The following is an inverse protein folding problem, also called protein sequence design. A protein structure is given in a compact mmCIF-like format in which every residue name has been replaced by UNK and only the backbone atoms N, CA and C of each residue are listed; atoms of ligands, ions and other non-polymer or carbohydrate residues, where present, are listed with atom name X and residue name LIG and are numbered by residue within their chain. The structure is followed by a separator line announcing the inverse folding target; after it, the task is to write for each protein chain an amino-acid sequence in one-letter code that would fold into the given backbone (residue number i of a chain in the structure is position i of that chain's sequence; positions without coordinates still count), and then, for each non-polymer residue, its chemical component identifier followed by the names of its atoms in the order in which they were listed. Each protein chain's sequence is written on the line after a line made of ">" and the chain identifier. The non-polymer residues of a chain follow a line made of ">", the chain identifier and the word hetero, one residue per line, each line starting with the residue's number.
data_IF_466404783228
#
_entry.id   IF_466404783228
#
_cell.length_a   1.000
_cell.length_b   1.000
_cell.length_c   1.000
_cell.angle_alpha   90.00
_cell.angle_beta   90.00
_cell.angle_gamma   90.00
#
_symmetry.space_group_name_H-M   'P 1'
#
loop_
_entity.id
_entity.type
_entity.pdbx_description
1 polymer ?
#
# COMPACT_ATOMS: atom_id res chain seq x y z
N UNK A 1 -46.26 64.18 -20.43
CA UNK A 1 -47.22 62.95 -19.10
C UNK A 1 -46.57 61.87 -19.02
N UNK A 2 -45.81 61.30 -19.02
CA UNK A 2 -46.54 60.43 -17.61
C UNK A 2 -46.31 58.97 -18.14
N UNK A 3 -46.02 58.04 -17.33
CA UNK A 3 -45.49 56.79 -17.39
C UNK A 3 -46.57 55.41 -17.99
N UNK A 4 -46.50 54.70 -18.45
CA UNK A 4 -46.46 53.52 -17.84
C UNK A 4 -46.45 52.40 -19.34
N UNK A 5 -46.14 51.11 -18.95
CA UNK A 5 -45.38 49.80 -18.11
C UNK A 5 -44.68 48.73 -18.77
N UNK A 6 -43.51 48.57 -18.21
CA UNK A 6 -43.71 47.21 -17.83
C UNK A 6 -43.78 45.57 -18.80
N UNK A 7 -42.88 44.80 -18.78
CA UNK A 7 -42.80 43.47 -19.35
C UNK A 7 -41.08 43.42 -19.75
N UNK A 8 -40.97 42.76 -18.22
CA UNK A 8 -39.59 41.50 -18.49
C UNK A 8 -39.80 40.21 -19.14
N UNK A 9 -39.21 39.55 -20.05
CA UNK A 9 -39.22 37.95 -20.05
C UNK A 9 -38.26 37.67 -18.95
N UNK A 10 -38.31 37.06 -18.47
CA UNK A 10 -37.97 36.03 -17.78
C UNK A 10 -38.20 34.68 -18.41
N UNK A 11 -37.29 34.36 -18.96
CA UNK A 11 -36.59 32.60 -19.59
C UNK A 11 -36.72 31.92 -17.96
N UNK A 12 -37.65 31.34 -17.55
CA UNK A 12 -37.97 30.54 -17.10
C UNK A 12 -37.89 28.74 -17.47
N UNK A 13 -36.53 28.36 -18.05
CA UNK A 13 -36.52 26.67 -18.12
C UNK A 13 -37.07 26.05 -17.47
N UNK A 14 -38.00 25.49 -17.36
CA UNK A 14 -38.61 24.74 -16.46
C UNK A 14 -38.06 22.87 -17.03
N UNK A 15 -37.63 22.50 -15.95
CA UNK A 15 -37.47 20.83 -15.67
C UNK A 15 -37.27 20.17 -17.11
N UNK A 16 -35.64 19.88 -17.19
CA UNK A 16 -35.75 18.45 -17.72
C UNK A 16 -34.62 17.81 -16.68
N UNK A 17 -35.19 17.39 -15.47
CA UNK A 17 -34.38 16.35 -14.60
C UNK A 17 -33.99 15.11 -15.26
N UNK A 18 -32.52 15.52 -15.93
CA UNK A 18 -32.26 14.29 -16.40
C UNK A 18 -32.09 12.91 -14.93
N UNK A 19 -32.74 11.69 -15.44
CA UNK A 19 -32.83 10.89 -14.98
C UNK A 19 -31.51 10.20 -14.94
N UNK A 20 -30.46 10.60 -14.05
CA UNK A 20 -28.94 9.71 -14.25
C UNK A 20 -29.18 8.53 -14.62
N UNK A 21 -29.27 7.35 -15.52
CA UNK A 21 -29.62 6.28 -15.42
C UNK A 21 -28.60 5.04 -14.92
N UNK A 22 -28.85 4.34 -14.05
CA UNK A 22 -28.69 3.10 -12.99
C UNK A 22 -27.68 2.50 -13.85
N UNK A 23 -26.93 3.03 -14.13
CA UNK A 23 -25.74 1.95 -14.68
C UNK A 23 -24.69 1.88 -14.04
N UNK A 24 -24.67 0.25 -13.98
CA UNK A 24 -23.09 -0.52 -13.19
C UNK A 24 -22.05 0.36 -13.58
N UNK A 25 -21.87 0.74 -12.36
CA UNK A 25 -20.48 1.50 -12.54
C UNK A 25 -19.59 -0.08 -11.71
N UNK A 26 -18.86 -0.47 -12.75
CA UNK A 26 -17.75 -1.18 -13.11
C UNK A 26 -16.86 -0.14 -12.31
N UNK A 27 -16.76 -0.72 -11.05
CA UNK A 27 -15.75 -0.18 -10.20
C UNK A 27 -14.11 -0.35 -10.38
N UNK A 28 -13.86 0.53 -11.06
CA UNK A 28 -12.57 0.02 -11.06
C UNK A 28 -11.45 -0.38 -10.33
N UNK A 29 -10.95 -1.41 -10.72
CA UNK A 29 -9.86 -1.64 -9.73
C UNK A 29 -9.03 -0.95 -9.02
N UNK A 30 -8.70 -1.07 -7.61
CA UNK A 30 -8.27 -0.34 -6.68
C UNK A 30 -6.70 -0.31 -7.21
N UNK A 31 -5.85 0.49 -6.89
CA UNK A 31 -4.69 0.38 -7.24
C UNK A 31 -3.77 -0.85 -6.24
N UNK A 32 -4.03 -1.28 -5.44
CA UNK A 32 -4.10 -2.24 -4.73
C UNK A 32 -4.65 -3.55 -5.65
N UNK A 33 -6.06 -3.89 -6.02
CA UNK A 33 -6.37 -4.94 -7.02
C UNK A 33 -5.38 -4.80 -8.48
N UNK A 34 -5.29 -4.04 -8.92
CA UNK A 34 -4.19 -3.99 -10.04
C UNK A 34 -3.38 -4.44 -9.96
N UNK A 35 -2.13 -3.81 -8.75
CA UNK A 35 -0.92 -4.79 -7.87
C UNK A 35 -1.17 -6.28 -8.34
N UNK A 36 -2.08 -6.98 -7.60
CA UNK A 36 -2.15 -8.38 -7.44
C UNK A 36 -2.49 -9.30 -8.83
N UNK A 37 -3.30 -8.28 -9.76
CA UNK A 37 -3.32 -8.67 -11.00
C UNK A 37 -2.31 -8.54 -12.04
N UNK A 38 -1.13 -7.96 -11.40
CA UNK A 38 -0.14 -7.95 -12.24
C UNK A 38 0.66 -9.01 -12.38
N UNK A 39 0.43 -9.30 -14.17
CA UNK A 39 1.38 -10.65 -14.67
C UNK A 39 3.08 -9.99 -14.35
N UNK A 40 3.36 -8.93 -13.84
CA UNK A 40 4.70 -8.54 -13.29
C UNK A 40 5.00 -9.55 -12.44
N UNK A 41 6.72 -10.40 -12.42
CA UNK A 41 7.55 -11.00 -11.48
C UNK A 41 6.84 -9.86 -10.27
N UNK A 42 6.61 -10.85 -9.41
CA UNK A 42 6.76 -10.21 -8.03
C UNK A 42 7.68 -10.73 -7.36
N UNK A 43 8.84 -9.34 -7.00
CA UNK A 43 10.06 -9.78 -6.62
C UNK A 43 10.19 -10.39 -5.55
N UNK A 44 10.21 -11.91 -5.89
CA UNK A 44 10.56 -12.92 -4.88
C UNK A 44 11.29 -12.47 -3.81
N UNK A 45 10.69 -11.72 -2.65
CA UNK A 45 11.92 -11.58 -1.44
C UNK A 45 12.50 -12.96 -0.81
N UNK A 46 13.87 -13.22 -1.06
CA UNK A 46 14.29 -14.26 -0.17
C UNK A 46 14.05 -13.76 1.68
N UNK A 47 13.44 -14.41 2.05
CA UNK A 47 13.33 -13.86 3.64
C UNK A 47 14.41 -15.15 4.61
N UNK A 48 14.50 -16.16 4.00
CA UNK A 48 15.18 -17.48 4.15
C UNK A 48 16.41 -16.94 5.48
N UNK A 49 16.97 -15.51 4.90
CA UNK A 49 18.33 -14.77 5.59
C UNK A 49 17.72 -14.08 6.74
N UNK A 50 16.87 -13.83 7.14
CA UNK A 50 16.05 -13.30 8.25
C UNK A 50 16.27 -14.39 9.30
N UNK A 51 17.78 -14.09 10.34
CA UNK A 51 17.72 -15.20 11.43
C UNK A 51 17.56 -15.06 12.87
N UNK A 52 17.04 -13.79 12.98
CA UNK A 52 15.94 -13.24 14.50
C UNK A 52 14.59 -12.97 13.75
N UNK A 53 13.88 -13.90 14.69
CA UNK A 53 13.05 -13.83 14.78
C UNK A 53 12.81 -13.61 16.57
N UNK A 54 11.61 -12.42 16.96
CA UNK A 54 11.04 -12.08 18.01
C UNK A 54 10.18 -12.78 18.67
N UNK A 55 10.44 -13.32 19.79
CA UNK A 55 9.72 -14.69 20.56
C UNK A 55 8.53 -14.38 20.39
N UNK A 56 7.50 -15.56 19.81
CA UNK A 56 6.35 -15.58 19.58
C UNK A 56 5.34 -14.52 18.94
N UNK A 57 6.16 -13.62 18.32
CA UNK A 57 5.85 -13.30 17.08
C UNK A 57 5.10 -13.68 15.61
N UNK A 58 4.19 -13.34 15.16
CA UNK A 58 3.92 -13.49 13.86
C UNK A 58 4.56 -12.71 12.91
N UNK A 59 4.96 -13.15 12.11
CA UNK A 59 5.94 -13.09 10.87
C UNK A 59 4.83 -12.24 9.66
N UNK A 60 5.15 -11.52 8.89
CA UNK A 60 4.40 -10.72 7.78
C UNK A 60 5.44 -10.42 7.00
N UNK A 61 5.60 -10.67 5.82
CA UNK A 61 6.64 -10.55 4.58
C UNK A 61 5.61 -9.66 3.77
N UNK A 62 6.58 -8.91 3.80
CA UNK A 62 6.30 -7.38 2.66
C UNK A 62 7.67 -7.28 1.44
N UNK A 63 7.62 -8.31 0.57
CA UNK A 63 8.51 -8.53 -0.30
C UNK A 63 8.96 -7.37 -0.99
N UNK A 64 8.09 -6.38 -1.50
CA UNK A 64 7.92 -5.55 -1.80
C UNK A 64 8.85 -4.01 -1.63
N UNK A 65 8.46 -3.99 -0.17
CA UNK A 65 9.99 -3.16 0.56
C UNK A 65 10.92 -3.84 1.13
N UNK A 66 11.13 -5.40 0.51
CA UNK A 66 11.83 -5.83 1.44
C UNK A 66 12.29 -6.09 2.92
N UNK A 67 11.07 -6.33 3.80
CA UNK A 67 11.17 -6.11 4.93
C UNK A 67 9.91 -7.18 5.41
N UNK A 68 10.36 -7.30 6.53
CA UNK A 68 9.46 -8.75 7.37
C UNK A 68 9.03 -7.83 8.66
N UNK A 69 7.65 -7.86 8.96
CA UNK A 69 6.94 -7.16 9.75
C UNK A 69 6.83 -8.69 11.10
N UNK A 70 7.41 -7.87 12.13
CA UNK A 70 6.92 -8.87 13.38
C UNK A 70 5.70 -7.99 13.94
N UNK A 71 4.36 -8.91 14.55
CA UNK A 71 3.24 -8.79 15.03
C UNK A 71 2.84 -9.26 16.55
N UNK A 72 2.40 -8.75 17.40
CA UNK A 72 2.24 -9.98 18.80
C UNK A 72 1.76 -10.51 18.25
N UNK A 73 1.03 -11.94 18.94
CA UNK A 73 0.19 -12.69 19.12
C UNK A 73 -1.64 -11.76 19.08
N UNK A 74 -1.19 -10.58 19.71
CA UNK A 74 -2.58 -9.87 19.93
C UNK A 74 -2.82 -9.47 18.26
N UNK A 75 -1.23 -8.93 17.40
CA UNK A 75 -1.65 -8.45 16.22
C UNK A 75 -1.09 -6.97 16.16
N UNK A 76 -0.78 -6.50 17.29
CA UNK A 76 -0.06 -5.12 17.21
C UNK A 76 1.40 -5.18 16.67
N UNK A 77 1.80 -4.30 15.55
CA UNK A 77 3.05 -4.35 15.72
C UNK A 77 4.23 -4.20 16.84
N UNK A 78 5.02 -5.16 16.52
CA UNK A 78 5.87 -5.45 17.76
C UNK A 78 7.45 -4.68 16.90
N UNK A 79 7.73 -4.26 15.80
CA UNK A 79 8.59 -3.97 15.12
C UNK A 79 9.09 -4.91 13.49
N UNK A 80 9.71 -4.15 12.69
CA UNK A 80 10.25 -4.92 11.55
C UNK A 80 11.46 -4.90 11.40
N UNK A 81 12.20 -6.04 10.38
CA UNK A 81 13.09 -6.06 9.59
C UNK A 81 13.41 -5.70 8.56
N UNK A 82 14.79 -5.30 7.86
CA UNK A 82 14.64 -4.33 6.97
C UNK A 82 16.02 -4.98 5.89
N UNK A 83 16.31 -5.24 4.81
CA UNK A 83 17.18 -5.56 4.05
C UNK A 83 17.81 -3.86 3.61
N UNK A 84 18.70 -3.74 4.27
CA UNK A 84 19.86 -2.58 3.63
C UNK A 84 21.02 -3.06 2.80
N UNK A 85 21.16 -2.82 1.88
CA UNK A 85 22.27 -3.24 1.12
C UNK A 85 22.58 -4.90 1.89
N UNK A 86 24.17 -4.74 1.76
CA UNK A 86 24.55 -6.33 2.56
C UNK A 86 24.53 -6.49 4.04
N UNK A 87 22.63 -5.98 4.67
CA UNK A 87 22.94 -6.47 6.10
C UNK A 87 21.50 -6.25 6.22
N UNK A 88 20.75 -6.61 7.35
CA UNK A 88 19.47 -6.61 7.92
C UNK A 88 19.78 -5.67 8.72
N UNK A 89 18.48 -4.99 9.07
CA UNK A 89 18.83 -4.41 10.30
C UNK A 89 17.26 -4.18 10.68
N UNK A 90 17.02 -4.42 12.22
CA UNK A 90 15.77 -4.56 13.13
C UNK A 90 15.83 -3.89 13.76
N UNK A 91 14.31 -3.17 13.86
CA UNK A 91 14.04 -2.31 14.28
C UNK A 91 12.56 -2.47 15.18
N UNK A 92 12.58 -1.94 16.51
CA UNK A 92 11.30 -2.13 17.54
C UNK A 92 10.18 -1.03 17.15
N UNK A 93 9.41 -1.10 17.97
CA UNK A 93 7.75 -1.16 17.15
C UNK A 93 7.89 0.37 16.40
N UNK A 94 8.78 1.14 17.62
CA UNK A 94 8.84 2.93 17.39
C UNK A 94 10.24 3.05 16.33
N UNK A 95 10.37 2.28 15.28
CA UNK A 95 11.80 2.31 14.32
C UNK A 95 12.76 2.57 14.51
N UNK A 96 13.08 2.46 15.95
CA UNK A 96 14.90 2.16 16.54
C UNK A 96 15.19 0.93 16.02
N UNK A 97 16.50 1.21 15.84
CA UNK A 97 17.10 0.43 15.28
C UNK A 97 17.88 -0.21 16.51
N UNK A 98 17.41 -1.62 16.58
CA UNK A 98 17.40 -2.78 18.15
C UNK A 98 18.74 -3.77 17.61
N UNK A 99 18.84 -3.87 16.09
CA UNK A 99 20.16 -4.74 15.97
C UNK A 99 20.36 -4.63 14.78
N UNK A 100 21.48 -4.85 14.06
CA UNK A 100 21.93 -5.32 12.78
C UNK A 100 22.83 -6.39 12.57
N UNK A 101 22.48 -7.16 11.54
CA UNK A 101 22.69 -8.56 10.99
C UNK A 101 23.62 -8.67 9.78
N UNK A 102 24.76 -8.40 9.99
CA UNK A 102 25.34 -8.59 8.17
C UNK A 102 25.06 -9.58 7.60
N UNK A 103 24.92 -9.64 6.38
CA UNK A 103 25.17 -10.93 5.03
C UNK A 103 26.41 -11.23 5.05
N UNK A 104 26.39 -12.68 4.83
CA UNK A 104 27.31 -13.90 4.38
C UNK A 104 27.30 -13.43 3.01
N UNK A 105 28.66 -13.24 2.52
CA UNK A 105 28.92 -13.35 1.19
C UNK A 105 27.96 -14.27 0.16
N UNK A 106 27.73 -15.28 0.59
CA UNK A 106 26.69 -16.82 -0.04
C UNK A 106 25.61 -16.01 0.25
N UNK A 107 24.92 -15.34 0.98
CA UNK A 107 24.01 -14.84 1.14
C UNK A 107 23.51 -13.62 0.15
N UNK A 108 24.64 -12.82 0.35
CA UNK A 108 24.62 -11.45 -0.79
C UNK A 108 24.46 -12.00 -2.56
N UNK A 109 24.90 -13.10 -3.11
CA UNK A 109 25.03 -13.77 -3.97
C UNK A 109 23.65 -14.27 -4.38
N UNK A 110 23.07 -15.18 -3.46
CA UNK A 110 21.84 -15.60 -3.77
C UNK A 110 20.57 -14.20 -3.65
N UNK A 111 20.88 -13.35 -3.23
CA UNK A 111 20.04 -11.68 -3.53
C UNK A 111 20.67 -11.34 -4.90
N UNK A 112 21.76 -11.31 -5.38
CA UNK A 112 21.86 -10.56 -6.95
C UNK A 112 21.42 -11.40 -8.23
N UNK A 113 21.50 -12.91 -7.70
CA UNK A 113 21.11 -13.89 -9.04
C UNK A 113 19.17 -13.98 -8.86
N UNK A 114 18.27 -13.00 -8.75
CA UNK A 114 17.40 -13.49 -8.53
C UNK A 114 16.43 -11.92 -9.16
#
# INVERSE_FOLDING_TARGET
>A
MRHALLGGIAVLSTIGAAWADDGDQHKQPSMHQLYRSSSLPHAAADFSMFHFVPRGDKMVEEPEHGRLLFRTKGGEPDGFAERRGGAIVYYDRRGKATRVQRLTPDEIDRLIQH
#
